data_IF_748746136849
#
_entry.id   IF_748746136849
#
_cell.length_a   1.000
_cell.length_b   1.000
_cell.length_c   1.000
_cell.angle_alpha   90.00
_cell.angle_beta   90.00
_cell.angle_gamma   90.00
#
_symmetry.space_group_name_H-M   'P 1'
#
loop_
_entity.id
_entity.type
_entity.pdbx_description
1 polymer ?
#
# COMPACT_ATOMS: atom_id res chain seq x y z
N UNK A 1 -14.87 22.31 0.69
CA UNK A 1 -13.37 22.06 1.49
C UNK A 1 -12.56 21.65 0.29
N UNK A 2 -11.22 21.36 0.33
CA UNK A 2 -9.98 21.08 0.04
C UNK A 2 -9.94 20.35 0.81
N UNK A 3 -9.91 18.65 0.65
CA UNK A 3 -9.46 17.64 1.29
C UNK A 3 -7.53 17.74 1.72
N UNK A 4 -7.20 18.18 2.41
CA UNK A 4 -5.72 18.68 2.81
C UNK A 4 -5.17 16.92 2.95
N UNK A 5 -4.49 16.24 2.47
CA UNK A 5 -4.00 14.73 2.62
C UNK A 5 -2.34 15.13 3.39
N UNK A 6 -2.50 14.63 4.81
CA UNK A 6 -1.63 14.38 5.97
C UNK A 6 -1.08 13.13 6.23
N UNK A 7 0.02 12.74 6.14
CA UNK A 7 0.26 11.47 6.47
C UNK A 7 1.62 10.96 6.43
N UNK A 8 2.20 9.42 6.35
CA UNK A 8 3.05 8.78 6.47
C UNK A 8 3.31 8.19 5.29
N UNK A 9 4.36 7.92 4.96
CA UNK A 9 4.71 7.38 3.36
C UNK A 9 5.81 6.15 3.96
N UNK A 10 5.58 4.88 4.30
CA UNK A 10 6.77 3.90 4.39
C UNK A 10 7.38 3.58 2.60
N UNK A 11 7.87 4.67 2.52
CA UNK A 11 8.84 5.29 1.27
C UNK A 11 10.18 4.65 1.18
N UNK A 12 11.04 4.29 1.97
CA UNK A 12 12.38 4.40 1.93
C UNK A 12 12.92 2.79 1.58
N UNK A 13 14.02 3.12 1.53
CA UNK A 13 14.73 1.76 1.43
C UNK A 13 15.49 0.92 2.77
N UNK A 14 15.31 -0.18 3.17
CA UNK A 14 15.44 -0.74 4.21
C UNK A 14 15.03 -1.63 4.88
N UNK A 15 14.73 -1.85 6.39
CA UNK A 15 13.98 -2.60 7.04
C UNK A 15 12.45 -2.36 6.86
N UNK A 16 11.92 -3.01 6.36
CA UNK A 16 10.86 -3.94 6.21
C UNK A 16 10.03 -4.04 7.63
N UNK A 17 8.63 -2.90 8.13
CA UNK A 17 7.86 -2.92 9.40
C UNK A 17 7.25 -4.38 9.04
N UNK A 18 7.26 -5.01 10.36
CA UNK A 18 5.48 -5.40 10.61
C UNK A 18 4.69 -4.99 10.63
N UNK A 19 3.40 -6.10 10.37
CA UNK A 19 1.89 -5.22 10.78
C UNK A 19 1.88 -4.70 12.16
N UNK A 20 2.50 -5.18 13.22
CA UNK A 20 1.98 -4.57 14.66
C UNK A 20 2.96 -2.74 14.49
N UNK A 21 4.10 -3.26 13.86
CA UNK A 21 4.87 -2.16 13.93
C UNK A 21 4.22 -0.46 13.00
N UNK A 22 3.55 -1.15 12.09
CA UNK A 22 2.67 -0.44 11.03
C UNK A 22 1.38 0.51 11.90
N UNK A 23 0.80 -0.59 12.55
CA UNK A 23 -0.42 -0.20 13.54
C UNK A 23 0.11 0.82 14.67
N UNK A 24 1.03 0.74 15.14
CA UNK A 24 1.75 1.82 16.13
C UNK A 24 1.79 2.89 15.22
N UNK A 25 2.19 3.30 14.01
CA UNK A 25 2.21 4.67 13.00
C UNK A 25 0.90 5.04 13.08
N UNK A 26 0.19 4.00 12.86
CA UNK A 26 -1.30 4.06 12.31
C UNK A 26 -1.86 5.12 13.66
N UNK A 27 -1.52 4.60 15.12
CA UNK A 27 -1.65 5.10 16.27
C UNK A 27 -1.43 6.32 16.40
N UNK A 28 -0.14 6.65 16.39
CA UNK A 28 0.21 8.09 15.92
C UNK A 28 -0.09 8.58 15.15
N UNK A 29 -0.21 8.44 13.91
CA UNK A 29 -0.92 9.13 12.81
C UNK A 29 -2.83 9.99 13.20
N UNK A 30 -2.92 8.86 14.03
CA UNK A 30 -4.29 9.46 14.90
C UNK A 30 -4.31 10.68 15.49
N UNK A 31 -3.41 10.17 16.47
CA UNK A 31 -3.23 10.92 17.57
C UNK A 31 -2.58 12.68 17.38
N UNK A 32 -1.55 12.52 16.09
CA UNK A 32 -1.00 14.27 15.52
C UNK A 32 -2.93 14.55 14.59
N UNK A 33 -3.72 13.99 14.21
CA UNK A 33 -4.92 14.17 13.47
C UNK A 33 -4.65 14.17 12.41
N UNK A 34 -3.48 13.41 11.65
CA UNK A 34 -2.80 13.05 10.01
C UNK A 34 -4.10 11.75 9.62
N UNK A 35 -4.46 11.54 8.60
CA UNK A 35 -5.92 10.81 8.05
C UNK A 35 -4.96 10.13 6.84
N UNK A 36 -3.40 9.80 6.43
CA UNK A 36 -3.12 9.00 5.56
C UNK A 36 -1.83 7.79 5.57
N UNK A 37 -1.58 7.01 5.29
CA UNK A 37 -0.82 5.87 5.66
C UNK A 37 -0.65 5.33 4.27
N UNK A 38 0.73 5.77 3.51
CA UNK A 38 0.99 5.49 2.04
C UNK A 38 2.24 4.56 2.10
N UNK A 39 1.03 2.79 1.72
CA UNK A 39 2.30 1.51 1.56
C UNK A 39 3.45 1.70 0.67
N UNK A 40 4.27 1.73 0.48
CA UNK A 40 5.54 1.60 -0.25
C UNK A 40 6.87 1.52 -0.21
N UNK A 41 7.02 0.77 0.84
CA UNK A 41 8.57 0.33 1.06
C UNK A 41 9.02 -0.41 -0.14
N UNK A 42 10.31 0.21 -0.36
CA UNK A 42 11.39 -0.22 -1.65
C UNK A 42 11.71 -1.45 -1.11
N UNK A 43 11.84 -2.14 -0.08
CA UNK A 43 12.29 -3.19 0.00
C UNK A 43 11.16 -4.49 -0.38
N UNK A 44 10.01 -4.28 -0.60
CA UNK A 44 9.11 -4.81 -0.87
C UNK A 44 8.99 -5.69 -2.28
N UNK A 45 9.55 -7.28 -2.78
CA UNK A 45 9.90 -6.97 -3.72
C UNK A 45 8.13 -7.12 -4.42
N UNK A 46 6.93 -7.60 -3.89
CA UNK A 46 5.56 -7.63 -4.60
C UNK A 46 4.71 -6.34 -4.50
N UNK A 47 5.28 -5.26 -3.79
CA UNK A 47 5.42 -3.34 -4.62
C UNK A 47 5.95 -3.20 -5.49
N UNK A 48 7.53 -3.40 -6.07
CA UNK A 48 8.58 -3.53 -6.74
C UNK A 48 8.76 -4.31 -7.96
N UNK A 49 9.69 -5.17 -7.60
CA UNK A 49 10.34 -6.15 -8.18
C UNK A 49 9.39 -7.25 -8.94
N UNK A 50 9.25 -7.71 -8.11
CA UNK A 50 7.88 -8.58 -8.26
C UNK A 50 6.70 -8.14 -8.48
N UNK A 51 5.98 -7.19 -8.89
CA UNK A 51 4.70 -6.21 -8.72
C UNK A 51 3.73 -6.93 -9.66
N UNK A 52 4.05 -8.02 -10.22
CA UNK A 52 3.17 -8.95 -11.20
C UNK A 52 2.93 -10.09 -10.15
N UNK A 53 3.44 -10.80 -9.19
CA UNK A 53 3.30 -11.74 -8.30
C UNK A 53 2.25 -11.39 -7.27
N UNK A 54 1.23 -11.91 -7.24
CA UNK A 54 0.32 -12.39 -5.72
C UNK A 54 1.23 -11.76 -4.58
N UNK A 55 0.61 -11.17 -3.29
CA UNK A 55 1.14 -11.13 -2.55
C UNK A 55 0.31 -12.71 -1.52
N UNK A 56 1.50 -13.46 -0.52
CA UNK A 56 0.89 -14.69 -0.05
C UNK A 56 -0.05 -14.57 0.77
N UNK A 57 -1.08 -15.60 1.15
CA UNK A 57 -2.57 -15.44 1.57
C UNK A 57 -2.09 -15.40 3.00
N UNK A 58 -1.44 -15.25 3.94
CA UNK A 58 -0.92 -14.95 5.48
C UNK A 58 -0.70 -13.16 5.59
N UNK A 59 -0.36 -12.92 4.31
CA UNK A 59 0.36 -11.28 4.27
C UNK A 59 -0.62 -10.50 3.68
N UNK A 60 -1.51 -10.87 2.98
CA UNK A 60 -3.36 -11.07 2.63
C UNK A 60 -4.16 -10.76 3.98
N UNK A 61 -3.99 -11.67 5.17
CA UNK A 61 -4.77 -11.54 5.96
C UNK A 61 -4.44 -10.30 7.29
N UNK A 62 -3.06 -10.43 7.10
CA UNK A 62 -2.53 -9.41 8.01
C UNK A 62 -2.51 -7.81 7.44
N UNK A 63 -2.30 -7.43 6.30
CA UNK A 63 -3.02 -6.41 5.80
C UNK A 63 -4.36 -6.05 5.27
N UNK A 64 -5.13 -6.82 5.68
CA UNK A 64 -6.64 -6.87 5.42
C UNK A 64 -6.66 -6.62 7.16
N UNK A 65 -6.11 -7.11 7.64
CA UNK A 65 -6.60 -6.44 9.50
C UNK A 65 -5.66 -5.31 9.56
N UNK A 66 -4.37 -5.14 8.72
CA UNK A 66 -4.41 -3.47 9.42
C UNK A 66 -4.71 -2.49 8.85
N UNK A 67 -5.32 -2.49 7.55
CA UNK A 67 -6.33 -1.81 6.87
C UNK A 67 -7.65 -1.34 7.62
N UNK A 68 -8.32 -2.34 8.25
CA UNK A 68 -9.35 -2.37 9.07
C UNK A 68 -9.25 -2.13 10.27
N UNK A 69 -8.02 -2.05 11.09
CA UNK A 69 -7.84 -1.27 12.20
C UNK A 69 -7.15 0.29 11.83
N UNK A 70 -7.12 0.39 11.06
CA UNK A 70 -6.38 1.61 10.45
C UNK A 70 -7.25 2.66 10.46
N UNK A 71 -8.12 1.91 9.37
CA UNK A 71 -9.64 3.03 9.06
C UNK A 71 -10.42 3.44 10.49
N UNK A 72 -10.80 2.42 11.00
CA UNK A 72 -11.11 2.64 12.69
C UNK A 72 -10.95 3.91 13.61
N UNK A 73 -9.16 3.85 13.44
CA UNK A 73 -8.80 5.22 13.35
C UNK A 73 -8.82 6.46 13.25
N UNK A 74 -9.70 6.46 11.70
CA UNK A 74 -9.39 7.42 10.42
C UNK A 74 -8.01 7.84 9.88
N UNK A 75 -6.94 7.04 9.70
CA UNK A 75 -6.56 6.79 9.14
C UNK A 75 -6.26 5.44 7.51
N UNK A 76 -6.72 6.10 6.52
CA UNK A 76 -6.45 5.52 5.21
C UNK A 76 -5.32 4.93 4.80
N UNK A 77 -5.18 3.78 4.85
CA UNK A 77 -4.22 2.89 4.08
C UNK A 77 -3.86 3.08 2.35
N UNK A 78 -2.98 3.82 1.63
CA UNK A 78 -2.93 3.65 0.62
C UNK A 78 -2.19 2.87 0.01
N UNK A 79 -1.96 1.53 -0.96
CA UNK A 79 -1.20 0.69 -1.38
C UNK A 79 -0.51 1.59 -2.47
N UNK A 80 0.79 1.55 -2.37
CA UNK A 80 1.62 1.98 -3.64
C UNK A 80 1.80 0.57 -4.47
N UNK A 81 1.92 0.54 -5.64
CA UNK A 81 2.48 0.14 -6.27
C UNK A 81 3.72 0.57 -7.57
N UNK A 82 5.15 0.12 -7.74
CA UNK A 82 6.49 0.64 -8.06
C UNK A 82 6.36 -0.18 -9.47
N UNK A 83 5.73 -0.63 -9.97
CA UNK A 83 5.96 -1.70 -11.59
C UNK A 83 6.98 -1.03 -13.03
N UNK A 84 7.64 0.38 -12.68
CA UNK A 84 8.46 1.23 -13.45
C UNK A 84 9.53 0.56 -13.79
N UNK A 85 9.85 -0.13 -12.95
CA UNK A 85 11.49 -1.65 -13.37
C UNK A 85 11.32 -2.16 -14.67
N UNK A 86 9.94 -2.62 -14.97
CA UNK A 86 9.64 -3.49 -16.03
C UNK A 86 8.12 -3.60 -16.57
N UNK A 87 7.56 -2.53 -16.12
CA UNK A 87 6.44 -2.85 -16.94
C UNK A 87 6.24 -2.05 -18.39
N UNK A 88 6.03 -3.15 -19.25
CA UNK A 88 5.34 -2.91 -20.58
C UNK A 88 4.82 -2.55 -21.11
N UNK A 89 4.60 -1.00 -21.35
CA UNK A 89 3.39 0.07 -21.62
C UNK A 89 2.03 -0.78 -23.02
N UNK A 90 3.37 -1.29 -23.56
CA UNK A 90 2.13 -2.00 -24.62
C UNK A 90 1.59 -3.72 -24.70
N UNK A 91 1.75 -3.81 -23.08
CA UNK A 91 1.34 -5.40 -22.91
C UNK A 91 0.60 -5.47 -22.20
N UNK A 92 -0.72 -5.95 -22.64
CA UNK A 92 -2.01 -6.08 -22.10
C UNK A 92 -2.20 -7.04 -21.21
N UNK A 93 -0.68 -8.06 -21.11
CA UNK A 93 -0.93 -8.64 -19.91
C UNK A 93 -0.12 -8.06 -18.67
N UNK A 94 0.64 -7.10 -18.68
CA UNK A 94 1.21 -6.47 -17.66
C UNK A 94 -0.08 -5.34 -17.24
N UNK A 95 -0.63 -4.72 -17.65
CA UNK A 95 -1.63 -3.56 -17.90
C UNK A 95 -2.83 -5.08 -16.67
N UNK A 96 -3.37 -6.13 -17.38
CA UNK A 96 -4.38 -7.16 -16.49
C UNK A 96 -3.56 -7.40 -15.22
N UNK A 97 -2.30 -7.50 -15.14
CA UNK A 97 -1.53 -7.99 -13.76
C UNK A 97 -1.54 -6.55 -12.79
N UNK A 98 -1.22 -5.50 -13.47
CA UNK A 98 -1.33 -4.25 -12.86
C UNK A 98 -2.68 -4.05 -12.04
N UNK A 99 -3.91 -4.16 -12.55
CA UNK A 99 -5.34 -4.45 -12.28
C UNK A 99 -6.04 -5.08 -11.25
N UNK A 100 -5.36 -6.76 -11.32
CA UNK A 100 -5.62 -7.57 -10.68
C UNK A 100 -5.25 -7.34 -9.04
N UNK A 101 -4.03 -6.64 -9.07
CA UNK A 101 -3.08 -6.06 -8.36
C UNK A 101 -3.76 -5.38 -7.43
N UNK A 102 -4.00 -4.06 -7.73
CA UNK A 102 -4.72 -3.41 -7.44
C UNK A 102 -6.51 -4.10 -6.93
N UNK A 103 -6.99 -4.78 -7.38
CA UNK A 103 -8.16 -5.29 -7.46
C UNK A 103 -7.77 -6.13 -6.09
N UNK A 104 -7.09 -6.72 -5.47
CA UNK A 104 -6.61 -7.82 -4.34
C UNK A 104 -6.56 -6.42 -3.42
N UNK A 105 -5.90 -5.90 -3.49
CA UNK A 105 -5.59 -4.22 -2.27
C UNK A 105 -7.40 -3.99 -1.73
N UNK A 106 -8.41 -3.66 -3.09
CA UNK A 106 -9.08 -3.34 -2.78
C UNK A 106 -10.41 -4.55 -2.27
N UNK A 107 -10.07 -5.52 -3.03
CA UNK A 107 -10.69 -6.61 -1.85
C UNK A 107 -10.61 -6.84 -0.37
N UNK A 108 -9.30 -5.93 -0.16
CA UNK A 108 -8.69 -6.08 1.27
C UNK A 108 -9.18 -4.84 2.21
N UNK A 109 -10.05 -3.78 1.40
CA UNK A 109 -10.51 -2.37 2.02
C UNK A 109 -10.02 -1.41 1.49
N UNK A 110 -9.13 -1.53 0.92
CA UNK A 110 -8.24 -0.42 0.20
C UNK A 110 -9.21 0.50 -0.43
N UNK A 111 -9.09 1.93 -0.45
CA UNK A 111 -10.57 2.95 -1.54
C UNK A 111 -9.34 3.82 -2.06
N UNK A 112 -8.26 3.66 -2.05
CA UNK A 112 -7.27 4.74 -2.72
C UNK A 112 -6.10 3.68 -2.81
N UNK A 113 -5.12 4.13 -4.08
CA UNK A 113 -4.38 3.66 -4.71
C UNK A 113 -3.41 4.37 -5.06
N UNK A 114 -2.19 4.31 -4.89
CA UNK A 114 -0.90 4.85 -5.68
C UNK A 114 0.17 4.33 -6.55
N UNK A 115 0.07 4.85 -8.13
CA UNK A 115 1.30 3.77 -8.93
C UNK A 115 2.01 4.78 -8.56
N UNK A 116 3.19 4.28 -9.14
CA UNK A 116 4.62 5.07 -8.38
C UNK A 116 5.87 4.55 -9.92
N UNK A 117 6.41 5.75 -10.61
CA UNK A 117 6.98 5.52 -11.64
C UNK A 117 8.37 5.92 -11.27
N UNK A 118 8.73 6.20 -10.52
CA UNK A 118 10.16 6.74 -9.28
C UNK A 118 11.23 5.21 -9.39
#
# INVERSE_FOLDING_TARGET
>A
MQHFLSGYIEGYYGRLFTFEERLGIARKLKQIGASHYLYAPKEDPFHRQEWRKSYPSAWRGGFKNFVAQSRRMGVQVVPGLAPGLSFRYQSRADFNALLRKFGSFAAMGCEEAALLMD
#
